data_IF_810184238433
#
_entry.id   IF_810184238433
#
_cell.length_a   1.000
_cell.length_b   1.000
_cell.length_c   1.000
_cell.angle_alpha   90.00
_cell.angle_beta   90.00
_cell.angle_gamma   90.00
#
_symmetry.space_group_name_H-M   'P 1'
#
loop_
_entity.id
_entity.type
_entity.pdbx_description
1 polymer ?
#
# COMPACT_ATOMS: atom_id res chain seq x y z
N UNK A 1 -39.62 -6.95 21.80
CA UNK A 1 -41.15 -7.29 21.16
C UNK A 1 -42.03 -7.39 22.43
N UNK A 2 -43.50 -7.14 22.04
CA UNK A 2 -44.21 -6.98 23.64
C UNK A 2 -44.86 -8.47 23.73
N UNK A 3 -45.62 -8.42 24.88
CA UNK A 3 -45.92 -9.94 25.66
C UNK A 3 -46.84 -10.25 24.92
N UNK A 4 -47.72 -9.71 24.08
CA UNK A 4 -49.03 -10.24 23.60
C UNK A 4 -48.10 -10.96 22.38
N UNK A 5 -47.48 -10.03 21.54
CA UNK A 5 -47.39 -10.48 20.08
C UNK A 5 -46.37 -11.92 20.20
N UNK A 6 -45.87 -11.79 21.88
CA UNK A 6 -44.76 -13.06 21.81
C UNK A 6 -45.31 -14.04 22.00
N UNK A 7 -46.50 -14.31 22.75
CA UNK A 7 -47.63 -15.47 22.88
C UNK A 7 -47.73 -15.99 21.25
N UNK A 8 -47.98 -15.07 20.51
CA UNK A 8 -48.66 -15.07 19.75
C UNK A 8 -47.36 -16.12 18.04
N UNK A 9 -46.13 -16.03 19.23
CA UNK A 9 -44.55 -16.38 18.08
C UNK A 9 -43.76 -17.37 19.00
N UNK A 10 -45.22 -17.83 19.64
CA UNK A 10 -44.26 -19.49 20.50
C UNK A 10 -44.32 -20.56 19.20
N UNK A 11 -43.47 -21.48 19.35
CA UNK A 11 -43.11 -22.65 18.33
C UNK A 11 -42.94 -21.78 16.92
N UNK A 12 -42.54 -20.15 16.77
CA UNK A 12 -42.34 -19.30 15.16
C UNK A 12 -40.79 -18.89 15.45
N UNK A 13 -40.53 -18.77 14.57
CA UNK A 13 -38.64 -17.87 14.63
C UNK A 13 -39.60 -16.76 14.37
N UNK A 14 -38.22 -16.42 15.71
CA UNK A 14 -38.03 -14.96 15.58
C UNK A 14 -36.54 -14.89 15.76
N UNK A 15 -36.13 -13.37 15.79
CA UNK A 15 -34.27 -13.12 15.51
C UNK A 15 -34.24 -12.40 16.78
N UNK A 16 -32.97 -12.55 17.28
CA UNK A 16 -32.76 -12.76 18.90
C UNK A 16 -31.10 -11.71 18.23
N UNK A 17 -31.19 -10.64 19.10
CA UNK A 17 -30.42 -9.80 18.79
C UNK A 17 -29.32 -9.24 19.90
N UNK A 18 -28.25 -9.77 20.10
CA UNK A 18 -26.86 -9.40 20.98
C UNK A 18 -26.02 -8.68 20.59
N UNK A 19 -26.73 -7.29 20.21
CA UNK A 19 -26.19 -6.02 19.67
C UNK A 19 -24.46 -6.69 19.27
N UNK A 20 -23.37 -6.67 19.81
CA UNK A 20 -21.75 -6.74 19.46
C UNK A 20 -22.00 -8.47 19.27
N UNK A 21 -22.33 -9.43 19.67
CA UNK A 21 -22.29 -10.79 19.88
C UNK A 21 -23.12 -11.29 18.55
N UNK A 22 -23.68 -10.41 18.05
CA UNK A 22 -24.21 -11.03 16.56
C UNK A 22 -25.81 -10.95 16.83
N UNK A 23 -26.56 -11.32 15.53
CA UNK A 23 -27.90 -11.83 15.72
C UNK A 23 -28.08 -13.13 15.28
N UNK A 24 -29.40 -13.31 15.92
CA UNK A 24 -29.22 -15.35 15.76
C UNK A 24 -30.71 -15.54 14.96
N UNK A 25 -31.10 -16.43 14.95
CA UNK A 25 -32.34 -16.73 13.71
C UNK A 25 -32.43 -18.18 15.02
N UNK A 26 -33.98 -18.12 15.66
CA UNK A 26 -34.07 -18.91 17.10
C UNK A 26 -36.02 -19.33 16.63
N UNK A 27 -35.87 -20.69 17.08
CA UNK A 27 -37.54 -20.73 17.46
C UNK A 27 -37.81 -20.78 19.19
N UNK A 28 -38.92 -19.35 18.86
CA UNK A 28 -39.54 -19.06 20.54
C UNK A 28 -39.92 -20.30 21.28
N UNK A 29 -39.67 -21.04 22.14
CA UNK A 29 -40.32 -22.22 22.71
C UNK A 29 -40.86 -22.09 23.76
N UNK A 30 -40.35 -20.93 24.47
CA UNK A 30 -41.49 -20.71 25.74
C UNK A 30 -41.20 -19.06 26.46
N UNK A 31 -41.85 -18.86 26.97
CA UNK A 31 -42.25 -17.27 27.62
C UNK A 31 -42.70 -17.64 28.94
N UNK A 32 -41.60 -16.80 30.03
CA UNK A 32 -42.32 -16.54 31.19
C UNK A 32 -42.03 -15.22 31.85
N UNK A 33 -43.09 -14.94 32.47
CA UNK A 33 -43.58 -13.82 32.81
C UNK A 33 -43.94 -13.29 34.23
N UNK A 34 -42.68 -12.72 35.42
CA UNK A 34 -42.46 -12.85 36.44
C UNK A 34 -43.57 -11.43 36.82
N UNK A 35 -44.04 -11.31 38.18
CA UNK A 35 -44.71 -9.92 38.46
C UNK A 35 -43.73 -8.99 38.56
N UNK A 36 -43.87 -8.04 37.64
CA UNK A 36 -42.50 -6.61 37.73
C UNK A 36 -41.04 -6.71 37.16
N UNK A 37 -41.58 -7.74 36.34
CA UNK A 37 -39.88 -7.99 35.63
C UNK A 37 -40.47 -7.89 33.95
N UNK A 38 -39.35 -6.82 33.16
CA UNK A 38 -39.82 -7.92 31.59
C UNK A 38 -39.84 -9.13 31.30
N UNK A 39 -40.56 -9.87 30.50
CA UNK A 39 -40.78 -11.46 29.75
C UNK A 39 -39.59 -11.55 29.57
N UNK A 40 -39.26 -13.28 29.81
CA UNK A 40 -37.89 -14.01 29.13
C UNK A 40 -38.94 -14.50 28.33
N UNK A 41 -37.55 -14.95 27.19
CA UNK A 41 -38.12 -15.78 26.33
C UNK A 41 -36.61 -16.90 26.66
N UNK A 42 -37.38 -17.94 26.08
CA UNK A 42 -36.08 -18.94 25.73
C UNK A 42 -36.61 -19.82 24.40
N UNK A 43 -35.17 -19.18 23.53
CA UNK A 43 -35.13 -19.37 22.00
C UNK A 43 -34.26 -20.63 21.94
N UNK A 44 -34.53 -21.78 21.13
CA UNK A 44 -33.78 -22.41 20.47
C UNK A 44 -33.15 -22.14 18.85
N UNK A 45 -31.43 -21.64 19.08
CA UNK A 45 -31.03 -21.23 17.88
C UNK A 45 -30.78 -22.17 16.70
N UNK A 46 -31.25 -21.55 15.66
CA UNK A 46 -31.48 -22.59 14.32
C UNK A 46 -30.48 -21.90 13.82
N UNK A 47 -30.16 -20.37 13.64
CA UNK A 47 -28.94 -19.84 12.39
C UNK A 47 -28.49 -18.44 13.05
N UNK A 48 -27.73 -18.02 12.29
CA UNK A 48 -26.85 -16.83 12.48
C UNK A 48 -27.12 -15.93 11.73
N UNK A 49 -28.39 -14.68 12.07
CA UNK A 49 -28.71 -13.33 11.00
C UNK A 49 -27.36 -12.52 10.84
N UNK A 50 -26.84 -12.40 11.86
CA UNK A 50 -25.69 -11.23 11.71
C UNK A 50 -24.52 -11.79 12.61
N UNK A 51 -23.24 -11.77 12.17
CA UNK A 51 -22.55 -11.92 12.38
C UNK A 51 -21.83 -11.44 13.77
N UNK A 52 -20.95 -11.86 14.62
CA UNK A 52 -20.71 -10.68 15.52
C UNK A 52 -19.56 -9.52 14.94
N UNK A 53 -19.42 -8.41 15.75
CA UNK A 53 -18.89 -7.28 15.72
C UNK A 53 -17.20 -7.91 15.58
N UNK A 54 -16.31 -7.50 14.29
CA UNK A 54 -14.64 -7.97 14.28
C UNK A 54 -14.21 -6.67 14.83
N UNK A 55 -13.57 -6.68 15.86
CA UNK A 55 -12.26 -5.68 16.21
C UNK A 55 -11.54 -5.66 15.34
N UNK A 56 -11.10 -4.59 14.89
CA UNK A 56 -9.94 -4.09 14.05
C UNK A 56 -8.58 -3.97 15.12
N UNK A 57 -9.19 -3.42 15.94
CA UNK A 57 -8.30 -3.40 17.01
C UNK A 57 -7.12 -5.03 17.56
N UNK A 58 -8.03 -5.85 17.55
CA UNK A 58 -7.63 -7.45 18.48
C UNK A 58 -7.06 -8.36 17.25
N UNK A 59 -7.57 -7.97 16.25
CA UNK A 59 -7.46 -8.81 15.08
C UNK A 59 -7.34 -10.32 14.75
N UNK A 60 -9.06 -10.25 16.27
CA UNK A 60 -9.11 -11.32 16.23
C UNK A 60 -10.51 -11.64 15.65
N UNK A 61 -10.86 -12.96 14.99
CA UNK A 61 -12.45 -13.55 14.57
C UNK A 61 -13.23 -13.92 15.65
N UNK A 62 -13.86 -13.40 16.39
CA UNK A 62 -15.60 -13.10 17.17
C UNK A 62 -15.87 -14.33 17.00
N UNK A 63 -15.62 -15.67 17.67
CA UNK A 63 -16.70 -16.56 16.79
C UNK A 63 -18.03 -16.49 17.68
N UNK A 64 -19.26 -16.74 17.05
CA UNK A 64 -20.68 -16.97 17.60
C UNK A 64 -20.37 -17.39 18.93
N UNK A 65 -21.01 -16.93 19.99
CA UNK A 65 -21.06 -17.60 21.08
C UNK A 65 -22.23 -18.80 21.25
N UNK A 66 -23.19 -19.04 20.70
CA UNK A 66 -24.47 -19.35 20.59
C UNK A 66 -24.23 -20.61 19.16
N UNK A 67 -24.69 -21.32 19.65
CA UNK A 67 -24.28 -23.14 18.62
C UNK A 67 -25.69 -23.23 18.09
N UNK A 68 -25.77 -24.10 17.20
CA UNK A 68 -26.75 -24.98 16.64
C UNK A 68 -27.67 -25.49 18.23
N UNK A 69 -28.83 -25.53 18.09
CA UNK A 69 -29.74 -26.24 18.70
C UNK A 69 -29.71 -25.40 20.54
N UNK A 70 -28.45 -24.28 20.94
CA UNK A 70 -28.68 -23.85 22.09
C UNK A 70 -29.99 -23.34 22.43
N UNK A 71 -30.34 -23.58 23.76
CA UNK A 71 -31.44 -22.77 24.08
C UNK A 71 -31.11 -21.75 24.69
N UNK A 72 -31.54 -20.42 24.37
CA UNK A 72 -30.72 -19.29 25.12
C UNK A 72 -32.06 -18.56 25.85
N UNK A 73 -31.65 -18.28 27.57
CA UNK A 73 -32.65 -17.72 27.74
C UNK A 73 -32.35 -16.45 27.63
N UNK A 74 -32.90 -15.30 27.48
CA UNK A 74 -33.36 -13.87 27.18
C UNK A 74 -34.34 -12.90 27.65
N UNK A 75 -34.24 -11.42 27.42
CA UNK A 75 -35.12 -10.73 27.90
C UNK A 75 -35.74 -10.42 26.54
N UNK A 76 -37.29 -10.80 26.49
CA UNK A 76 -37.82 -10.42 25.72
C UNK A 76 -38.14 -8.84 24.84
N UNK A 77 -36.89 -7.93 25.39
CA UNK A 77 -36.75 -7.18 24.26
C UNK A 77 -35.97 -6.98 23.29
N UNK A 78 -35.10 -8.30 23.58
CA UNK A 78 -34.20 -8.57 22.50
C UNK A 78 -34.15 -9.32 21.41
N UNK A 79 -35.59 -9.69 21.31
CA UNK A 79 -36.54 -10.31 20.44
C UNK A 79 -37.81 -9.75 19.59
N UNK A 80 -36.85 -9.60 18.27
CA UNK A 80 -37.94 -9.19 16.78
C UNK A 80 -38.50 -10.44 16.45
N UNK A 81 -39.69 -9.98 15.78
CA UNK A 81 -40.32 -10.57 14.37
C UNK A 81 -39.70 -11.07 13.31
N UNK A 82 -39.41 -11.88 12.68
CA UNK A 82 -38.71 -12.46 11.26
C UNK A 82 -40.44 -12.59 10.72
N UNK A 83 -40.12 -12.08 9.82
CA UNK A 83 -41.33 -11.85 8.94
C UNK A 83 -41.36 -12.40 7.55
N UNK A 84 -40.32 -13.09 7.60
CA UNK A 84 -40.12 -14.01 6.49
C UNK A 84 -39.57 -15.36 6.85
N UNK A 85 -39.94 -16.50 6.19
CA UNK A 85 -39.27 -17.91 7.03
C UNK A 85 -37.52 -17.90 6.67
N UNK A 86 -36.92 -18.37 7.53
CA UNK A 86 -35.11 -18.51 7.38
C UNK A 86 -35.39 -19.54 6.93
N UNK A 87 -34.91 -19.98 5.54
CA UNK A 87 -34.88 -21.35 5.35
C UNK A 87 -33.43 -22.26 5.34
N UNK A 88 -32.17 -21.29 5.75
CA UNK A 88 -30.83 -21.98 6.20
C UNK A 88 -30.40 -22.43 7.26
N UNK A 89 -29.57 -23.67 7.43
CA UNK A 89 -29.15 -24.42 8.69
C UNK A 89 -28.24 -23.41 9.06
N UNK A 90 -28.18 -23.64 10.13
CA UNK A 90 -27.16 -22.76 11.21
C UNK A 90 -25.87 -22.80 10.48
N UNK A 91 -25.42 -23.63 9.75
CA UNK A 91 -23.66 -23.82 9.14
C UNK A 91 -23.57 -22.65 7.60
N UNK A 92 -25.07 -22.72 7.29
CA UNK A 92 -25.10 -22.64 5.79
C UNK A 92 -25.37 -20.28 6.32
N UNK A 93 -26.22 -20.67 6.85
CA UNK A 93 -26.09 -18.98 7.95
C UNK A 93 -25.15 -18.33 8.25
N UNK A 94 -24.49 -19.41 9.02
CA UNK A 94 -23.01 -19.03 9.74
C UNK A 94 -21.93 -18.22 8.29
N UNK A 95 -21.95 -19.50 7.58
CA UNK A 95 -21.11 -18.72 6.13
C UNK A 95 -21.39 -17.89 5.51
N UNK A 96 -23.42 -17.16 5.46
CA UNK A 96 -23.33 -16.27 4.52
C UNK A 96 -23.38 -15.24 5.30
N UNK A 97 -23.83 -15.02 6.87
CA UNK A 97 -23.26 -13.79 7.46
C UNK A 97 -21.84 -13.44 7.57
N UNK A 98 -20.98 -14.72 7.21
CA UNK A 98 -19.04 -14.29 6.89
C UNK A 98 -19.51 -13.79 5.63
N UNK A 99 -19.68 -13.91 4.76
CA UNK A 99 -19.75 -13.74 3.64
C UNK A 99 -19.95 -11.77 3.53
N UNK A 100 -21.16 -11.79 4.27
CA UNK A 100 -21.70 -10.34 3.90
C UNK A 100 -20.36 -10.18 4.62
N UNK A 101 -20.23 -9.91 6.17
CA UNK A 101 -18.85 -9.39 6.36
C UNK A 101 -17.32 -8.97 6.13
N UNK A 102 -17.38 -10.54 4.84
CA UNK A 102 -16.37 -9.96 4.39
C UNK A 102 -16.63 -9.10 3.21
N UNK A 103 -17.63 -9.21 2.54
CA UNK A 103 -17.85 -7.99 1.45
C UNK A 103 -18.04 -6.64 2.03
N UNK A 104 -18.61 -6.51 3.22
CA UNK A 104 -18.55 -5.55 3.85
C UNK A 104 -17.24 -4.71 3.84
N UNK A 105 -16.29 -5.40 4.72
CA UNK A 105 -14.92 -4.98 4.53
C UNK A 105 -14.39 -4.76 3.54
N UNK A 106 -14.29 -5.59 2.45
CA UNK A 106 -13.61 -5.49 1.19
C UNK A 106 -13.94 -4.05 0.35
N UNK A 107 -15.24 -3.96 0.62
CA UNK A 107 -15.95 -2.48 -0.32
C UNK A 107 -15.27 -1.66 1.04
N UNK A 108 -15.13 -1.44 2.22
CA UNK A 108 -14.35 -0.32 3.11
C UNK A 108 -12.98 -0.37 2.90
N UNK A 109 -12.48 -1.33 2.48
CA UNK A 109 -11.09 -1.31 2.09
C UNK A 109 -10.89 -0.45 0.91
N UNK A 110 -11.80 -1.72 -0.32
CA UNK A 110 -11.62 -0.27 -1.70
C UNK A 110 -11.70 1.12 -1.40
N UNK A 111 -13.02 1.45 -0.80
CA UNK A 111 -13.12 2.93 -0.33
C UNK A 111 -12.02 3.86 0.07
N UNK A 112 -11.19 3.20 0.87
CA UNK A 112 -10.17 3.60 1.65
C UNK A 112 -8.42 3.84 0.82
N UNK A 113 -8.71 2.81 0.11
CA UNK A 113 -7.46 3.54 -1.19
C UNK A 113 -7.99 4.13 -1.88
N UNK A 114 -8.96 4.49 -2.25
CA UNK A 114 -9.57 5.68 -3.24
C UNK A 114 -9.13 6.90 -2.40
N UNK A 115 -9.37 6.94 -1.33
CA UNK A 115 -8.97 7.94 -0.14
C UNK A 115 -7.56 8.20 0.20
N UNK A 116 -6.82 7.13 0.25
CA UNK A 116 -5.99 7.44 0.34
C UNK A 116 -4.82 8.12 -0.52
N UNK A 117 -5.42 7.54 -1.73
CA UNK A 117 -4.58 7.98 -3.24
C UNK A 117 -5.35 9.83 -3.04
N UNK A 118 -6.27 9.88 -3.20
CA UNK A 118 -6.74 11.35 -3.21
C UNK A 118 -5.43 12.23 -1.93
N UNK A 119 -5.50 11.80 -0.35
CA UNK A 119 -4.65 12.09 0.27
C UNK A 119 -3.12 12.22 -0.44
N UNK A 120 -2.78 11.02 -0.93
CA UNK A 120 -1.26 11.53 -1.33
C UNK A 120 -1.26 12.30 -2.55
N UNK A 121 -2.47 12.54 -3.86
CA UNK A 121 -2.18 13.29 -4.47
C UNK A 121 -2.16 15.15 -3.52
N UNK A 122 -3.07 15.16 -3.17
CA UNK A 122 -3.06 16.56 -2.12
C UNK A 122 -1.12 16.72 -1.54
N UNK A 123 -1.08 16.05 -0.89
CA UNK A 123 0.26 15.87 -0.78
C UNK A 123 1.51 16.38 -1.17
N UNK A 124 0.55 15.76 -2.85
CA UNK A 124 2.11 15.52 -3.22
C UNK A 124 2.08 17.46 -4.00
N UNK A 125 0.48 17.93 -4.16
CA UNK A 125 0.40 19.18 -4.64
C UNK A 125 0.87 20.05 -3.67
N UNK A 126 0.99 19.91 -2.40
CA UNK A 126 1.73 20.70 -1.33
C UNK A 126 3.38 20.30 -1.00
N UNK A 127 3.72 19.42 -2.10
CA UNK A 127 5.25 18.98 -1.79
C UNK A 127 6.11 18.63 -0.47
N UNK A 128 4.20 18.25 0.62
CA UNK A 128 4.77 17.12 1.32
C UNK A 128 4.55 15.66 1.49
N UNK A 129 4.52 15.28 0.23
CA UNK A 129 4.56 13.50 0.21
C UNK A 129 5.55 12.52 1.21
N UNK A 130 6.68 13.58 1.08
CA UNK A 130 7.88 13.17 2.44
C UNK A 130 6.78 12.93 3.61
N UNK A 131 5.60 13.40 4.00
CA UNK A 131 5.42 13.09 5.61
C UNK A 131 4.38 12.06 5.51
N UNK A 132 4.03 11.22 4.57
CA UNK A 132 3.63 10.16 4.03
C UNK A 132 4.52 9.15 4.75
N UNK A 133 5.96 9.09 4.32
CA UNK A 133 6.70 8.25 4.33
C UNK A 133 7.41 8.76 5.71
N UNK A 134 7.07 8.37 6.87
CA UNK A 134 7.58 8.30 8.67
C UNK A 134 9.20 8.24 8.22
N UNK A 135 9.57 9.04 8.87
CA UNK A 135 11.25 9.23 8.42
C UNK A 135 12.12 7.70 8.21
N UNK A 136 11.91 7.12 7.03
CA UNK A 136 12.08 5.71 7.03
C UNK A 136 13.32 5.71 6.08
N UNK A 137 14.47 5.35 7.46
CA UNK A 137 16.00 5.53 6.79
C UNK A 137 16.08 4.06 6.57
N UNK A 138 16.85 4.22 5.81
CA UNK A 138 17.78 2.52 5.03
C UNK A 138 19.31 2.78 6.02
N UNK A 139 19.30 1.59 6.78
CA UNK A 139 20.67 2.00 7.41
C UNK A 139 21.85 1.07 6.70
N UNK A 140 22.83 1.87 6.38
CA UNK A 140 24.02 0.40 5.66
C UNK A 140 25.14 0.64 6.56
N UNK A 141 25.63 -0.25 6.58
CA UNK A 141 27.14 -0.01 7.01
C UNK A 141 28.14 0.10 6.03
N UNK A 142 29.30 0.96 6.32
CA UNK A 142 30.51 0.99 5.61
C UNK A 142 31.30 0.30 5.24
N UNK A 143 31.76 -0.83 4.57
CA UNK A 143 32.72 -1.89 5.04
C UNK A 143 33.98 -1.79 3.20
N UNK A 144 34.85 -1.32 4.17
CA UNK A 144 36.33 -1.49 3.44
C UNK A 144 37.07 -2.57 2.98
N UNK A 145 36.86 -2.71 1.53
CA UNK A 145 37.33 -4.28 1.02
C UNK A 145 38.44 -4.11 0.11
N UNK A 146 39.84 -3.99 0.77
CA UNK A 146 40.79 -3.67 -0.52
C UNK A 146 40.71 -2.24 -0.21
N UNK A 147 40.73 -1.63 -1.96
CA UNK A 147 40.96 -0.38 -2.25
C UNK A 147 39.55 0.44 -2.57
N UNK A 148 38.55 -0.47 -2.56
CA UNK A 148 37.05 -0.28 -2.62
C UNK A 148 36.26 0.02 -1.68
N UNK A 149 35.07 0.12 -1.79
CA UNK A 149 34.62 0.84 -0.04
C UNK A 149 33.04 0.47 -1.03
N UNK A 150 32.49 -0.14 0.06
CA UNK A 150 31.16 -1.11 -0.34
C UNK A 150 30.06 -0.44 1.06
N UNK A 151 28.59 0.21 0.78
CA UNK A 151 27.95 0.16 1.37
C UNK A 151 26.84 -1.57 1.72
N UNK A 152 26.92 -1.89 3.29
CA UNK A 152 26.57 -3.14 3.10
C UNK A 152 24.88 -3.32 4.24
N UNK A 153 23.86 -3.71 3.48
CA UNK A 153 22.39 -3.96 3.93
C UNK A 153 22.29 -5.26 4.88
N UNK A 154 22.50 -5.26 6.28
CA UNK A 154 22.29 -6.09 7.23
C UNK A 154 21.17 -7.07 6.96
N UNK A 155 20.11 -6.54 6.84
CA UNK A 155 18.54 -7.47 6.74
C UNK A 155 18.68 -8.50 4.91
N UNK A 156 19.05 -8.40 4.46
CA UNK A 156 19.45 -8.37 3.29
C UNK A 156 20.67 -9.12 2.79
N UNK A 157 21.49 -8.58 3.56
CA UNK A 157 22.80 -9.30 3.06
C UNK A 157 23.38 -8.91 1.99
N UNK A 158 23.11 -7.75 1.28
CA UNK A 158 23.22 -7.19 0.21
C UNK A 158 24.64 -6.16 0.07
N UNK A 159 25.40 -5.95 -0.88
CA UNK A 159 26.84 -5.30 -0.67
C UNK A 159 26.51 -4.28 -2.12
N UNK A 160 26.41 -2.74 -2.20
CA UNK A 160 26.65 -2.22 -2.95
C UNK A 160 27.92 -1.18 -2.98
N UNK A 161 28.50 -1.13 -4.02
CA UNK A 161 29.76 -0.74 -3.98
C UNK A 161 29.30 1.54 -3.64
N UNK A 162 30.04 2.27 -3.28
CA UNK A 162 29.81 3.31 -2.84
C UNK A 162 30.41 4.34 -3.49
N UNK A 163 30.55 3.84 -4.60
CA UNK A 163 31.89 4.62 -5.65
C UNK A 163 30.33 5.43 -6.92
N UNK A 164 30.75 6.48 -6.86
CA UNK A 164 29.66 7.43 -8.02
C UNK A 164 28.20 6.99 -7.57
N UNK A 165 27.88 6.26 -6.36
CA UNK A 165 26.72 6.44 -5.65
C UNK A 165 25.83 8.06 -5.61
N UNK A 166 24.53 8.27 -6.84
CA UNK A 166 24.43 9.51 -6.67
C UNK A 166 23.56 9.86 -5.24
N UNK A 167 23.29 9.17 -4.38
CA UNK A 167 22.11 9.57 -3.02
C UNK A 167 23.32 10.03 -2.28
N UNK A 168 22.80 11.21 -1.26
CA UNK A 168 23.13 11.94 -0.16
C UNK A 168 23.05 10.71 1.31
N UNK A 169 23.63 10.79 1.57
CA UNK A 169 24.02 10.24 3.15
C UNK A 169 24.12 11.11 4.13
N UNK A 170 23.42 10.52 5.37
CA UNK A 170 23.27 11.09 6.58
C UNK A 170 24.21 10.21 7.30
N UNK A 171 25.42 10.33 7.77
CA UNK A 171 26.60 10.22 8.67
C UNK A 171 26.72 10.63 10.21
N UNK A 172 26.36 9.89 11.11
CA UNK A 172 26.39 10.19 12.67
C UNK A 172 27.90 10.84 13.14
N UNK A 173 27.41 12.21 13.46
CA UNK A 173 28.76 12.97 13.87
C UNK A 173 28.29 13.97 15.17
N UNK A 174 28.91 13.89 16.72
CA UNK A 174 28.51 14.42 17.54
C UNK A 174 27.00 14.08 18.16
N UNK A 175 26.72 13.04 18.30
CA UNK A 175 25.02 12.75 18.28
C UNK A 175 24.13 13.21 17.67
N UNK A 176 24.10 13.65 16.63
CA UNK A 176 23.59 14.06 15.29
C UNK A 176 23.64 13.29 14.13
N UNK A 177 22.77 13.13 13.16
CA UNK A 177 22.83 12.46 12.04
C UNK A 177 22.45 14.12 11.06
N UNK A 178 24.17 14.31 10.13
CA UNK A 178 23.86 15.14 9.20
C UNK A 178 24.66 15.04 7.64
N UNK A 179 23.66 15.25 6.58
CA UNK A 179 23.94 15.08 5.06
C UNK A 179 25.00 15.28 5.04
N UNK A 180 25.72 14.35 4.60
CA UNK A 180 27.07 14.21 3.55
C UNK A 180 27.40 13.37 2.07
N UNK A 181 28.00 13.96 1.02
CA UNK A 181 28.23 13.12 0.47
C UNK A 181 29.22 12.48 0.19
N UNK A 182 29.48 11.62 -0.25
CA UNK A 182 30.77 10.18 -0.66
C UNK A 182 31.46 11.39 -1.55
N UNK A 183 33.05 11.28 -0.94
CA UNK A 183 34.03 11.94 -1.81
C UNK A 183 35.16 10.86 -2.19
N UNK A 184 35.35 10.07 -1.64
CA UNK A 184 36.40 9.12 -1.90
C UNK A 184 37.09 7.96 -0.51
N UNK A 185 37.12 6.56 -0.85
CA UNK A 185 37.78 6.34 0.08
C UNK A 185 36.57 6.01 1.35
N UNK A 186 37.09 6.58 2.60
CA UNK A 186 35.85 6.13 3.37
C UNK A 186 35.65 8.30 3.65
N UNK A 187 36.03 8.78 3.03
CA UNK A 187 35.77 10.24 3.47
C UNK A 187 34.34 11.12 2.85
N UNK A 188 33.54 11.81 3.79
CA UNK A 188 32.27 11.97 3.08
C UNK A 188 32.52 13.67 3.26
N UNK A 189 31.74 14.63 3.07
CA UNK A 189 31.22 16.23 2.82
C UNK A 189 30.04 16.14 3.38
N UNK A 190 30.47 17.02 4.44
CA UNK A 190 28.53 17.91 4.64
C UNK A 190 28.79 19.09 4.08
N UNK A 191 27.78 19.20 3.90
CA UNK A 191 26.90 20.37 3.30
C UNK A 191 27.60 22.00 3.55
N UNK A 192 28.26 21.72 4.43
CA UNK A 192 29.14 23.26 5.00
C UNK A 192 30.73 23.01 4.28
N UNK A 193 31.19 22.31 3.64
CA UNK A 193 32.26 21.91 2.88
C UNK A 193 33.30 21.00 4.16
N UNK A 194 33.10 20.32 5.31
CA UNK A 194 33.39 19.58 6.42
C UNK A 194 34.10 18.16 5.72
N UNK A 195 34.64 17.69 5.38
CA UNK A 195 35.45 16.63 5.20
C UNK A 195 34.95 15.91 6.23
N UNK A 196 34.69 14.21 6.79
CA UNK A 196 34.73 13.92 7.79
C UNK A 196 35.22 12.63 7.09
N UNK A 197 36.30 12.10 7.65
CA UNK A 197 36.87 10.55 7.68
C UNK A 197 35.73 9.45 8.66
N UNK A 198 35.29 8.30 8.26
CA UNK A 198 33.89 7.29 8.64
C UNK A 198 35.42 6.37 8.78
N UNK A 199 35.10 5.56 9.59
CA UNK A 199 35.48 4.05 9.80
C UNK A 199 35.00 2.82 9.11
N UNK A 200 36.12 1.76 9.13
CA UNK A 200 35.17 0.35 9.13
C UNK A 200 34.18 0.13 9.94
N UNK A 201 32.76 -0.29 9.32
CA UNK A 201 31.97 -0.66 10.17
C UNK A 201 30.80 0.47 10.69
N UNK A 202 31.66 1.76 10.27
CA UNK A 202 30.50 3.03 10.83
C UNK A 202 29.13 2.45 9.82
N UNK A 203 28.39 3.23 10.91
CA UNK A 203 27.06 3.21 10.15
C UNK A 203 26.46 4.75 9.60
N UNK A 204 25.78 4.56 8.25
CA UNK A 204 25.53 5.63 7.27
C UNK A 204 24.02 5.03 7.61
N UNK A 205 23.17 6.31 6.78
CA UNK A 205 21.55 6.33 6.53
C UNK A 205 21.23 6.88 5.51
N UNK A 206 20.32 5.91 4.73
CA UNK A 206 19.31 6.87 3.62
C UNK A 206 18.85 7.38 3.63
N UNK A 207 17.95 8.15 3.30
CA UNK A 207 16.76 8.33 3.48
C UNK A 207 15.89 7.65 1.88
N UNK A 208 14.33 6.75 2.53
CA UNK A 208 13.44 6.41 1.67
C UNK A 208 13.09 7.13 0.35
N UNK A 209 13.07 8.58 0.96
CA UNK A 209 12.81 9.60 -0.48
C UNK A 209 13.41 9.60 -1.47
N UNK A 210 14.72 9.28 -1.10
CA UNK A 210 15.84 9.22 -1.89
C UNK A 210 16.01 8.70 -2.90
N UNK A 211 15.01 7.51 -2.57
CA UNK A 211 14.92 6.33 -3.56
C UNK A 211 12.98 6.16 -3.88
N UNK A 212 12.72 7.11 -4.25
CA UNK A 212 11.95 7.94 -4.89
C UNK A 212 11.72 7.27 -6.48
N UNK A 213 11.42 5.99 -7.28
CA UNK A 213 11.89 5.68 -8.36
C UNK A 213 11.07 6.00 -9.72
N UNK A 214 10.30 7.50 -9.01
CA UNK A 214 10.12 8.64 -10.12
C UNK A 214 10.72 9.76 -10.03
N UNK A 215 11.23 10.04 -8.98
CA UNK A 215 12.64 11.75 -8.74
C UNK A 215 13.85 11.21 -9.43
N UNK A 216 13.98 9.80 -9.23
CA UNK A 216 15.47 9.50 -9.58
C UNK A 216 15.00 9.10 -11.31
N UNK A 217 14.34 8.74 -11.93
CA UNK A 217 13.84 8.76 -13.40
C UNK A 217 13.83 10.11 -13.86
N UNK A 218 13.28 11.51 -13.01
CA UNK A 218 13.14 12.63 -13.71
C UNK A 218 14.77 13.32 -13.96
N UNK A 219 15.30 12.80 -12.95
CA UNK A 219 16.91 13.43 -12.69
C UNK A 219 17.83 12.47 -13.83
N UNK A 220 17.20 11.56 -14.40
CA UNK A 220 17.84 10.49 -15.19
C UNK A 220 17.56 10.72 -16.72
N UNK A 221 16.44 11.35 -16.99
CA UNK A 221 16.01 12.07 -18.18
C UNK A 221 16.83 13.22 -18.54
N UNK A 222 17.55 13.32 -19.62
CA UNK A 222 18.04 14.18 -19.98
C UNK A 222 16.80 15.49 -20.67
N UNK A 223 17.11 16.61 -20.70
CA UNK A 223 16.19 17.71 -20.78
C UNK A 223 15.30 17.71 -22.12
N UNK A 224 15.70 16.97 -23.07
CA UNK A 224 14.89 16.53 -24.37
C UNK A 224 13.91 15.56 -24.46
N UNK A 225 14.32 14.23 -23.44
CA UNK A 225 13.27 13.45 -22.91
C UNK A 225 12.47 13.72 -21.85
N UNK A 226 12.77 14.84 -20.63
CA UNK A 226 11.74 14.83 -20.17
C UNK A 226 10.89 15.54 -20.78
N UNK A 227 11.03 16.39 -21.50
CA UNK A 227 9.87 17.41 -22.53
C UNK A 227 9.48 16.16 -22.85
N UNK A 228 9.62 15.16 -23.45
CA UNK A 228 8.83 14.19 -24.63
C UNK A 228 7.82 13.63 -23.38
N UNK A 229 8.38 13.11 -22.48
CA UNK A 229 7.66 12.88 -21.31
C UNK A 229 6.39 13.47 -20.74
N UNK A 230 6.75 15.21 -20.59
CA UNK A 230 5.92 15.99 -20.60
C UNK A 230 4.87 15.96 -21.48
N UNK A 231 4.82 16.12 -22.77
CA UNK A 231 4.25 16.35 -23.81
C UNK A 231 3.02 15.60 -23.78
N UNK A 232 3.67 14.17 -23.21
CA UNK A 232 2.93 13.23 -22.94
C UNK A 232 1.43 13.50 -22.30
N UNK A 233 2.38 13.58 -21.27
CA UNK A 233 1.38 14.01 -19.88
C UNK A 233 0.19 15.06 -19.88
N UNK A 234 0.61 16.34 -20.98
CA UNK A 234 0.03 17.07 -21.31
C UNK A 234 -1.68 16.88 -21.86
N UNK A 235 -0.78 15.95 -22.68
CA UNK A 235 -2.03 15.31 -24.02
C UNK A 235 -2.94 15.22 -23.33
N UNK A 236 -2.66 14.27 -22.20
CA UNK A 236 -3.98 13.59 -21.27
C UNK A 236 -4.88 14.72 -20.11
N UNK A 237 -4.09 15.58 -19.98
CA UNK A 237 -3.93 16.35 -18.68
C UNK A 237 -3.54 16.20 -17.28
N UNK A 238 -2.38 15.48 -17.85
CA UNK A 238 -1.55 14.66 -16.94
C UNK A 238 -0.73 16.02 -16.13
N UNK A 239 -0.15 15.67 -15.03
CA UNK A 239 0.98 15.99 -14.93
C UNK A 239 1.90 15.11 -13.82
N UNK A 240 3.37 15.62 -13.25
CA UNK A 240 4.21 14.76 -12.47
C UNK A 240 3.39 14.52 -11.29
N UNK A 241 2.63 15.21 -10.47
CA UNK A 241 1.55 14.73 -9.05
C UNK A 241 0.96 13.58 -9.38
N UNK A 242 0.04 13.14 -10.68
CA UNK A 242 -0.38 12.54 -10.90
C UNK A 242 0.26 11.14 -10.73
N UNK A 243 1.75 10.81 -11.03
CA UNK A 243 2.40 9.50 -11.03
C UNK A 243 2.59 8.62 -9.86
N UNK A 244 1.08 7.48 -10.10
CA UNK A 244 0.86 6.56 -8.70
C UNK A 244 1.72 6.05 -8.50
N UNK A 245 2.57 5.33 -9.65
CA UNK A 245 3.36 4.57 -9.10
C UNK A 245 4.67 4.25 -10.40
N UNK A 246 6.22 4.32 -9.92
CA UNK A 246 7.52 4.03 -10.69
C UNK A 246 7.83 2.82 -10.43
N UNK A 247 8.14 1.73 -11.71
CA UNK A 247 9.22 0.86 -11.62
C UNK A 247 10.59 1.17 -12.18
N UNK A 248 11.60 1.93 -11.81
CA UNK A 248 12.76 2.02 -12.41
C UNK A 248 13.71 1.19 -12.47
N UNK A 249 13.63 0.28 -13.67
CA UNK A 249 14.39 -0.74 -14.07
C UNK A 249 15.73 -0.36 -14.57
N UNK A 250 16.26 1.07 -14.88
CA UNK A 250 17.20 1.38 -15.45
C UNK A 250 18.40 1.54 -13.84
N UNK A 251 17.90 2.23 -12.65
CA UNK A 251 18.19 2.00 -11.65
C UNK A 251 18.62 0.90 -11.25
N UNK A 252 17.93 -0.44 -11.02
CA UNK A 252 18.06 -1.31 -10.41
C UNK A 252 19.45 -1.85 -11.29
N UNK A 253 19.30 -1.93 -12.87
CA UNK A 253 20.59 -2.45 -13.66
C UNK A 253 21.79 -1.61 -13.07
N UNK A 254 21.79 -0.17 -13.04
CA UNK A 254 22.75 0.50 -12.49
C UNK A 254 23.60 -0.10 -11.70
N UNK A 255 22.25 -0.38 -10.31
CA UNK A 255 22.65 -0.52 -8.92
C UNK A 255 23.55 -2.57 -9.18
N UNK A 256 23.00 -2.74 -9.96
CA UNK A 256 23.59 -4.40 -10.13
C UNK A 256 25.02 -4.54 -10.95
N UNK A 257 25.31 -3.61 -11.93
CA UNK A 257 26.31 -3.74 -13.26
C UNK A 257 27.35 -2.95 -12.86
N UNK A 258 28.44 -3.31 -12.07
CA UNK A 258 29.67 -2.78 -11.65
C UNK A 258 30.54 -2.29 -13.42
N UNK A 259 30.15 -2.95 -14.62
CA UNK A 259 31.08 -2.72 -15.12
C UNK A 259 30.61 -3.11 -16.54
N UNK A 260 29.17 -2.81 -16.76
CA UNK A 260 28.02 -2.53 -17.76
C UNK A 260 28.51 -1.58 -18.38
N UNK A 261 28.40 -1.32 -19.60
CA UNK A 261 28.80 0.37 -20.33
C UNK A 261 27.49 0.21 -20.95
N UNK A 262 26.24 -0.53 -21.16
CA UNK A 262 25.08 -0.58 -22.35
C UNK A 262 24.08 -1.27 -21.22
N UNK A 263 23.21 -0.25 -21.19
CA UNK A 263 21.72 -0.58 -20.38
C UNK A 263 20.36 -0.21 -21.86
N UNK A 264 19.88 -1.72 -21.33
CA UNK A 264 18.48 -1.23 -21.81
C UNK A 264 17.52 -1.97 -21.20
N UNK A 265 16.02 -0.90 -21.20
CA UNK A 265 14.70 -2.25 -20.57
C UNK A 265 13.52 -1.26 -20.65
N UNK A 266 12.25 -1.44 -19.90
CA UNK A 266 11.58 -0.85 -19.60
C UNK A 266 10.86 -0.18 -18.35
N UNK A 267 10.81 0.94 -17.79
CA UNK A 267 10.15 1.22 -16.86
C UNK A 267 8.97 1.29 -16.80
N UNK A 268 8.28 0.73 -16.15
CA UNK A 268 6.85 1.15 -15.87
C UNK A 268 5.79 2.62 -14.94
N UNK A 269 5.09 2.92 -15.36
CA UNK A 269 4.94 4.45 -14.78
C UNK A 269 3.68 4.07 -14.85
N UNK A 270 2.57 4.38 -13.49
CA UNK A 270 1.35 4.36 -13.36
C UNK A 270 1.25 6.00 -12.87
N UNK A 271 0.14 6.36 -14.33
CA UNK A 271 -0.43 8.36 -13.33
C UNK A 271 -2.20 7.63 -13.11
N UNK A 272 -2.27 8.15 -12.35
CA UNK A 272 -4.18 8.53 -12.30
C UNK A 272 -4.54 9.87 -12.15
N UNK A 273 -5.64 9.95 -12.92
CA UNK A 273 -6.43 11.39 -12.40
C UNK A 273 -7.70 10.97 -11.68
N UNK A 274 -8.62 11.56 -11.61
CA UNK A 274 -9.84 11.44 -10.75
C UNK A 274 -11.21 10.41 -11.65
N UNK A 275 -10.71 9.99 -12.61
CA UNK A 275 -11.85 9.50 -14.04
C UNK A 275 -11.30 8.53 -14.41
N UNK A 276 -9.48 8.72 -14.93
CA UNK A 276 -9.14 7.91 -15.88
C UNK A 276 -7.55 7.41 -15.32
N UNK A 277 -7.27 5.74 -15.43
CA UNK A 277 -5.83 5.27 -15.08
C UNK A 277 -5.39 4.99 -16.40
N UNK A 278 -3.98 5.67 -15.91
CA UNK A 278 -3.02 5.60 -17.56
C UNK A 278 -1.24 4.47 -16.75
N UNK A 279 -1.04 3.69 -17.79
CA UNK A 279 0.06 3.06 -18.09
C UNK A 279 0.95 3.97 -19.39
N UNK A 280 2.12 4.41 -18.28
CA UNK A 280 3.36 4.51 -19.49
C UNK A 280 4.31 3.85 -19.84
N UNK A 281 5.04 3.38 -20.52
CA UNK A 281 5.97 2.46 -20.69
C UNK A 281 7.11 3.61 -21.19
N UNK A 282 8.43 3.01 -20.36
CA UNK A 282 9.43 4.05 -20.69
C UNK A 282 10.41 3.48 -21.18
N UNK A 283 10.42 2.91 -22.47
CA UNK A 283 11.66 2.25 -22.57
C UNK A 283 13.16 2.90 -23.09
N UNK A 284 14.17 2.43 -22.65
CA UNK A 284 15.20 3.82 -22.61
C UNK A 284 16.40 2.48 -23.31
N UNK A 285 17.72 3.51 -23.81
CA UNK A 285 18.41 2.40 -23.80
C UNK A 285 19.70 3.14 -23.48
N UNK A 286 20.81 3.10 -23.06
CA UNK A 286 22.07 3.86 -22.31
C UNK A 286 23.34 3.39 -22.92
N UNK A 287 23.75 3.76 -23.32
CA UNK A 287 26.02 3.40 -24.07
C UNK A 287 26.22 4.83 -23.30
N UNK A 288 27.33 4.21 -22.13
CA UNK A 288 28.44 4.85 -21.61
C UNK A 288 29.77 4.63 -22.73
N UNK A 289 30.51 6.41 -22.82
CA UNK A 289 31.37 5.97 -23.62
C UNK A 289 32.34 7.01 -22.92
N UNK A 290 33.29 6.57 -22.70
CA UNK A 290 34.50 6.92 -21.85
C UNK A 290 35.04 8.06 -22.23
N UNK A 291 35.20 8.69 -23.92
CA UNK A 291 35.81 9.73 -24.34
C UNK A 291 34.77 10.34 -25.44
N UNK A 292 33.69 10.60 -25.38
CA UNK A 292 32.52 10.59 -26.35
C UNK A 292 30.80 10.75 -25.86
N UNK A 293 29.97 11.30 -26.21
CA UNK A 293 29.32 11.72 -25.68
C UNK A 293 28.37 10.32 -25.53
N UNK A 294 27.34 10.12 -24.22
CA UNK A 294 26.86 9.08 -24.17
C UNK A 294 25.25 8.95 -24.93
N UNK A 295 25.40 7.73 -25.40
CA UNK A 295 24.14 7.50 -26.92
C UNK A 295 22.64 7.21 -25.54
N UNK A 296 21.98 8.14 -25.76
CA UNK A 296 20.78 8.01 -24.95
C UNK A 296 19.37 7.65 -25.70
N UNK A 297 18.24 7.27 -25.73
CA UNK A 297 17.02 6.40 -26.39
C UNK A 297 15.98 6.56 -25.31
N UNK A 298 15.18 7.20 -25.40
CA UNK A 298 14.00 7.30 -24.49
C UNK A 298 12.53 7.26 -25.09
N UNK A 299 11.42 6.18 -25.10
CA UNK A 299 10.46 6.24 -25.86
C UNK A 299 9.33 6.08 -24.40
N UNK A 300 8.51 6.92 -24.74
CA UNK A 300 7.44 6.62 -23.85
C UNK A 300 5.79 6.27 -24.73
N UNK A 301 5.46 4.82 -24.01
CA UNK A 301 4.20 4.88 -24.46
C UNK A 301 3.07 5.17 -23.58
N UNK A 302 2.13 5.34 -23.71
CA UNK A 302 1.29 5.70 -23.15
C UNK A 302 -0.13 5.54 -22.80
N UNK A 303 -0.53 4.48 -22.21
CA UNK A 303 -2.10 3.62 -22.61
C UNK A 303 -3.16 4.04 -21.18
N UNK A 304 -4.41 4.43 -22.14
CA UNK A 304 -5.16 4.52 -20.89
C UNK A 304 -5.93 3.87 -20.50
N UNK A 305 -6.81 3.18 -19.93
CA UNK A 305 -7.91 2.19 -19.45
C UNK A 305 -9.04 1.69 -20.01
N UNK A 306 -9.08 3.28 -20.78
CA UNK A 306 -10.20 3.61 -22.26
C UNK A 306 -9.53 3.02 -23.54
N UNK A 307 -8.50 2.35 -23.92
CA UNK A 307 -7.58 2.11 -24.36
C UNK A 307 -7.10 3.33 -25.58
N UNK A 308 -7.58 4.68 -24.86
CA UNK A 308 -6.35 5.64 -26.08
C UNK A 308 -4.86 5.46 -25.80
N UNK A 309 -4.47 5.73 -27.07
CA UNK A 309 -2.98 5.19 -26.76
C UNK A 309 -1.87 6.80 -27.30
N UNK A 310 -0.84 7.38 -26.80
CA UNK A 310 0.69 7.99 -27.35
C UNK A 310 1.80 7.64 -27.24
N UNK A 311 2.26 7.73 -28.17
CA UNK A 311 3.71 7.19 -28.07
C UNK A 311 4.59 8.97 -28.27
N UNK A 312 5.59 8.91 -27.61
CA UNK A 312 6.85 10.29 -27.78
C UNK A 312 7.79 9.29 -27.25
N UNK A 313 9.39 10.25 -28.37
CA UNK A 313 10.48 9.31 -28.09
C UNK A 313 11.47 10.13 -28.46
N UNK A 314 12.60 10.44 -28.14
CA UNK A 314 13.68 10.96 -28.34
C UNK A 314 14.95 10.34 -27.91
N UNK A 315 15.90 10.85 -28.93
CA UNK A 315 16.82 9.92 -29.26
C UNK A 315 18.29 11.22 -29.15
N UNK A 316 19.80 10.66 -28.73
CA UNK A 316 20.77 11.55 -29.04
C UNK A 316 21.95 11.28 -30.34
N UNK A 317 21.59 10.08 -30.86
CA UNK A 317 21.60 9.81 -31.89
C UNK A 317 20.78 7.97 -33.12
N UNK A 318 20.55 8.81 -34.03
CA UNK A 318 19.58 7.62 -34.81
C UNK A 318 20.39 6.38 -34.33
N UNK A 319 19.48 5.32 -34.02
CA UNK A 319 19.99 4.05 -34.03
C UNK A 319 19.88 3.46 -35.08
N UNK A 320 21.86 3.23 -35.76
CA UNK A 320 21.87 2.78 -36.76
C UNK A 320 21.04 1.61 -36.83
N UNK A 321 20.20 1.08 -37.82
CA UNK A 321 19.47 -0.09 -37.86
C UNK A 321 20.83 -1.32 -38.24
#
# INVERSE_FOLDING_TARGET
>A
MDRKTAKHYIGEQVILNEGKNGQYVGILEDMKTEPNKPWTAFVRIKGVYEYPEISLNELELNKPFLKDNDIFKCSGQKIEPISTTFPSSYDESLKYALKLKWDQFQQINEDSEIVLSLIQQELRKLKGENLLFEESYIYYQIVKKGRQVFIYEEEKHESLSIEECPFEFEIHVEEKWLQAHYISGLTFELNNGKQIDLSHGSTVRLNKTQFDPYQILLNELDSPSLHALEKGLQKFGLGHEHSVYCHNALLVQMLSSLSRQEFKGVNFISYSNAETQYVVQHHFERTIRENDDDITYDRFEFTSDTGERVLTSYATQFSAE
#
